data_IF_416436958047
#
_entry.id   IF_416436958047
#
_cell.length_a   1.000
_cell.length_b   1.000
_cell.length_c   1.000
_cell.angle_alpha   90.00
_cell.angle_beta   90.00
_cell.angle_gamma   90.00
#
_symmetry.space_group_name_H-M   'P 1'
#
loop_
_entity.id
_entity.type
_entity.pdbx_description
1 polymer ?
#
# COMPACT_ATOMS: atom_id res chain seq x y z
N UNK A 1 -9.71 4.90 -15.15
CA UNK A 1 -10.59 4.36 -15.28
C UNK A 1 -9.95 2.70 -15.59
N UNK A 2 -10.30 1.88 -14.44
CA UNK A 2 -9.52 0.61 -14.79
C UNK A 2 -10.47 -0.52 -14.59
N UNK A 3 -10.10 -1.91 -15.53
CA UNK A 3 -11.15 -2.60 -15.39
C UNK A 3 -11.50 -3.51 -13.92
N UNK A 4 -10.70 -3.07 -13.01
CA UNK A 4 -10.29 -4.04 -11.92
C UNK A 4 -10.33 -2.81 -10.67
N UNK A 5 -10.44 -3.33 -9.09
CA UNK A 5 -10.04 -2.68 -8.02
C UNK A 5 -8.51 -2.46 -7.78
N UNK A 6 -8.33 -1.40 -6.93
CA UNK A 6 -6.60 -1.63 -6.55
C UNK A 6 -6.32 -2.40 -5.81
N UNK A 7 -7.38 -3.53 -4.91
CA UNK A 7 -6.70 -4.58 -4.23
C UNK A 7 -6.53 -5.21 -4.96
N UNK A 8 -7.21 -5.92 -5.91
CA UNK A 8 -6.85 -6.62 -7.17
C UNK A 8 -5.71 -7.21 -7.76
N UNK A 9 -5.55 -8.88 -7.50
CA UNK A 9 -3.91 -8.96 -7.56
C UNK A 9 -3.71 -9.21 -9.08
N UNK A 10 -2.38 -8.85 -9.21
CA UNK A 10 -2.14 -8.70 -10.58
C UNK A 10 -2.40 -9.22 -11.87
N UNK A 11 -2.82 -11.26 -11.30
CA UNK A 11 -3.38 -11.90 -12.91
C UNK A 11 -4.48 -11.18 -12.78
N UNK A 12 -5.56 -10.88 -12.35
CA UNK A 12 -6.89 -10.43 -12.38
C UNK A 12 -6.64 -8.85 -13.31
N UNK A 13 -5.68 -8.61 -13.49
CA UNK A 13 -5.54 -7.21 -14.46
C UNK A 13 -5.33 -7.33 -15.80
N UNK A 14 -5.74 -8.49 -16.55
CA UNK A 14 -6.34 -8.75 -17.83
C UNK A 14 -7.47 -8.40 -18.66
N UNK A 15 -7.39 -7.20 -18.59
CA UNK A 15 -8.61 -6.52 -19.76
C UNK A 15 -9.07 -7.47 -20.62
N UNK A 16 -8.57 -8.53 -21.34
CA UNK A 16 -9.35 -9.36 -22.19
C UNK A 16 -10.06 -10.46 -21.27
N UNK A 17 -9.89 -11.06 -19.84
CA UNK A 17 -10.48 -12.03 -19.14
C UNK A 17 -11.72 -11.30 -18.30
N UNK A 18 -11.45 -10.07 -18.08
CA UNK A 18 -12.05 -9.27 -16.86
C UNK A 18 -13.16 -8.20 -17.35
N UNK A 19 -12.75 -8.05 -18.73
CA UNK A 19 -13.82 -6.90 -19.45
C UNK A 19 -13.57 -5.77 -18.05
N UNK A 20 -14.78 -4.75 -19.06
CA UNK A 20 -15.40 -3.58 -18.47
C UNK A 20 -16.80 -3.38 -17.81
N UNK A 21 -16.99 -4.18 -17.27
CA UNK A 21 -18.63 -4.64 -16.90
C UNK A 21 -18.74 -3.83 -15.71
N UNK A 22 -17.77 -3.45 -14.68
CA UNK A 22 -17.78 -3.03 -13.44
C UNK A 22 -16.27 -2.38 -13.48
N UNK A 23 -16.05 -0.90 -13.95
CA UNK A 23 -14.88 -0.12 -13.36
C UNK A 23 -14.70 0.35 -12.52
N UNK A 24 -13.50 0.55 -12.00
CA UNK A 24 -12.64 1.14 -11.30
C UNK A 24 -12.73 2.85 -11.59
N UNK A 25 -13.13 3.66 -10.82
CA UNK A 25 -12.64 4.79 -11.24
C UNK A 25 -11.68 5.67 -10.00
N UNK A 26 -10.96 6.53 -10.99
CA UNK A 26 -10.35 6.95 -9.56
C UNK A 26 -9.41 8.56 -10.15
N UNK A 27 -9.29 9.29 -9.36
CA UNK A 27 -8.28 10.91 -9.63
C UNK A 27 -6.88 10.74 -8.94
N UNK A 28 -6.28 11.91 -9.26
CA UNK A 28 -5.10 11.85 -7.98
C UNK A 28 -5.05 13.77 -8.57
N UNK A 29 -4.85 14.72 -7.46
CA UNK A 29 -4.59 15.93 -7.57
C UNK A 29 -3.00 16.30 -6.74
N UNK A 30 -2.15 16.76 -7.65
CA UNK A 30 -0.91 17.10 -7.27
C UNK A 30 -0.38 18.50 -6.86
N UNK A 31 0.23 19.11 -5.84
CA UNK A 31 0.56 20.38 -5.64
C UNK A 31 2.30 20.41 -5.12
N UNK A 32 2.89 21.29 -5.47
CA UNK A 32 4.62 22.07 -5.34
C UNK A 32 4.36 23.38 -5.17
N UNK A 33 3.98 23.49 -3.60
CA UNK A 33 4.14 24.98 -2.85
C UNK A 33 5.30 25.67 -3.42
N UNK A 34 6.44 24.84 -3.36
CA UNK A 34 7.97 25.20 -3.59
C UNK A 34 8.41 24.20 -3.81
N UNK A 35 9.71 24.75 -4.07
CA UNK A 35 10.80 23.43 -4.75
C UNK A 35 11.13 22.13 -3.95
N UNK A 36 10.79 22.36 -2.60
CA UNK A 36 11.66 20.96 -1.96
C UNK A 36 10.37 19.99 -1.39
N UNK A 37 8.49 20.72 -1.71
CA UNK A 37 7.63 20.26 -1.09
C UNK A 37 7.03 19.32 -2.54
N UNK A 38 6.30 18.64 -2.74
CA UNK A 38 5.06 18.04 -3.39
C UNK A 38 4.44 17.00 -2.57
N UNK A 39 3.42 17.39 -2.62
CA UNK A 39 1.83 16.84 -1.61
C UNK A 39 0.86 16.35 -2.94
N UNK A 40 0.31 15.20 -2.60
CA UNK A 40 -0.80 14.46 -3.41
C UNK A 40 -1.84 14.40 -2.74
N UNK A 41 -3.04 13.87 -3.72
CA UNK A 41 -4.56 13.15 -3.04
C UNK A 41 -4.72 12.58 -3.80
N UNK A 42 -4.99 11.10 -3.52
CA UNK A 42 -5.76 9.96 -4.80
C UNK A 42 -6.91 9.52 -3.89
N UNK A 43 -7.81 9.37 -4.76
CA UNK A 43 -9.19 8.44 -4.22
C UNK A 43 -9.33 7.33 -5.27
N UNK A 44 -9.83 6.39 -5.18
CA UNK A 44 -10.21 5.36 -6.26
C UNK A 44 -11.63 4.78 -5.79
N UNK A 45 -12.47 4.53 -6.37
CA UNK A 45 -13.68 3.92 -5.79
C UNK A 45 -14.04 2.81 -7.16
N UNK A 46 -14.42 1.26 -6.55
CA UNK A 46 -14.53 0.34 -7.55
C UNK A 46 -14.91 -0.80 -6.86
N UNK A 47 -15.88 -2.13 -7.50
CA UNK A 47 -16.35 -3.24 -7.15
C UNK A 47 -14.60 -3.98 -6.52
N UNK A 48 -15.04 -4.59 -5.78
CA UNK A 48 -13.45 -5.77 -6.05
C UNK A 48 -13.81 -7.43 -5.61
N UNK A 49 -15.24 -7.56 -5.72
CA UNK A 49 -15.60 -9.07 -6.34
C UNK A 49 -15.01 -9.03 -7.21
N UNK A 50 -14.72 -10.73 -7.27
CA UNK A 50 -14.61 -11.71 -8.71
C UNK A 50 -15.74 -12.55 -8.91
N UNK A 51 -15.73 -12.88 -9.70
CA UNK A 51 -16.99 -13.18 -10.42
C UNK A 51 -17.69 -15.00 -9.57
N UNK A 52 -16.45 -15.44 -8.69
CA UNK A 52 -16.19 -16.51 -8.15
C UNK A 52 -17.16 -16.62 -6.75
N UNK A 53 -16.98 -15.34 -6.48
CA UNK A 53 -18.05 -14.69 -5.34
C UNK A 53 -19.10 -14.58 -5.23
N UNK A 54 -19.87 -14.47 -6.64
CA UNK A 54 -21.20 -14.41 -7.04
C UNK A 54 -22.54 -15.24 -6.33
N UNK A 55 -21.78 -16.94 -6.25
CA UNK A 55 -22.48 -17.58 -5.01
C UNK A 55 -22.63 -17.49 -3.36
N UNK A 56 -22.32 -16.25 -3.02
CA UNK A 56 -22.07 -15.97 -1.76
C UNK A 56 -22.22 -14.92 -1.46
N UNK A 57 -22.77 -14.13 -2.73
CA UNK A 57 -23.93 -12.68 -2.25
C UNK A 57 -25.40 -13.12 -1.97
N UNK A 58 -25.97 -11.73 -1.28
CA UNK A 58 -27.20 -12.36 -0.76
C UNK A 58 -28.13 -12.41 -2.63
N UNK A 59 -29.18 -12.80 -2.33
CA UNK A 59 -30.64 -12.53 -3.18
C UNK A 59 -30.18 -11.47 -3.83
N UNK A 60 -30.44 -11.22 -5.56
CA UNK A 60 -30.76 -9.85 -6.24
C UNK A 60 -29.70 -9.06 -6.19
N UNK A 61 -28.53 -9.39 -5.54
CA UNK A 61 -27.28 -8.37 -5.55
C UNK A 61 -26.32 -9.11 -6.52
N UNK A 62 -25.46 -8.13 -6.96
CA UNK A 62 -24.55 -8.23 -8.41
C UNK A 62 -23.06 -8.64 -7.67
N UNK A 63 -21.89 -8.80 -8.08
CA UNK A 63 -20.40 -7.78 -8.00
C UNK A 63 -20.09 -6.43 -8.25
N UNK A 64 -20.83 -5.82 -8.42
CA UNK A 64 -21.18 -4.32 -8.95
C UNK A 64 -21.53 -3.27 -7.75
N UNK A 65 -22.04 -4.33 -6.47
CA UNK A 65 -23.17 -3.85 -5.46
C UNK A 65 -22.06 -3.75 -4.35
N UNK A 66 -20.76 -3.76 -4.26
CA UNK A 66 -20.19 -4.11 -3.29
C UNK A 66 -18.93 -3.53 -3.68
N UNK A 67 -18.30 -2.14 -3.10
CA UNK A 67 -17.24 -1.42 -3.30
C UNK A 67 -16.50 -1.38 -2.44
N UNK A 68 -15.01 -1.24 -3.33
CA UNK A 68 -13.65 -0.43 -2.24
C UNK A 68 -13.88 1.01 -2.57
N UNK A 69 -13.29 1.75 -1.53
CA UNK A 69 -13.03 3.26 -1.71
C UNK A 69 -11.59 3.47 -1.15
N UNK A 70 -10.85 4.07 -1.92
CA UNK A 70 -9.50 4.03 -1.63
C UNK A 70 -9.17 5.63 -1.45
N UNK A 71 -8.79 6.30 -0.39
CA UNK A 71 -7.98 7.73 -0.28
C UNK A 71 -6.81 7.64 0.22
N UNK A 72 -5.98 8.59 -0.66
CA UNK A 72 -4.40 7.85 -0.30
C UNK A 72 -4.08 9.32 -0.27
N UNK A 73 -2.76 9.45 0.87
CA UNK A 73 -2.86 11.21 0.51
C UNK A 73 -0.78 10.81 0.68
N UNK A 74 -0.41 11.29 0.23
CA UNK A 74 1.31 11.59 -0.51
C UNK A 74 2.07 12.64 -0.27
N UNK A 75 3.28 12.51 0.54
CA UNK A 75 4.30 14.06 0.97
C UNK A 75 5.39 12.95 0.51
N UNK A 76 5.98 14.48 -0.27
CA UNK A 76 7.66 14.64 -0.65
C UNK A 76 8.50 15.73 -0.14
N UNK A 77 9.51 15.66 0.55
CA UNK A 77 10.74 16.60 0.99
C UNK A 77 11.73 16.61 0.57
N UNK A 78 12.44 17.50 0.43
CA UNK A 78 13.68 17.22 -0.17
C UNK A 78 14.56 18.30 -0.12
N UNK A 79 15.33 18.75 0.66
CA UNK A 79 16.58 19.38 1.03
C UNK A 79 17.91 19.64 1.48
N UNK A 80 18.55 19.66 0.57
CA UNK A 80 19.94 19.27 0.98
C UNK A 80 20.42 18.24 0.81
N UNK A 81 20.70 17.57 2.09
CA UNK A 81 21.23 16.04 2.49
C UNK A 81 20.13 15.27 2.32
N UNK A 82 19.00 15.59 3.03
CA UNK A 82 17.78 14.86 3.17
C UNK A 82 16.70 14.67 2.09
N UNK A 83 16.20 13.62 2.06
CA UNK A 83 14.84 13.56 1.33
C UNK A 83 14.36 12.55 2.10
N UNK A 84 12.68 13.12 2.75
CA UNK A 84 11.36 12.54 3.26
C UNK A 84 10.51 11.77 2.03
N UNK A 85 10.21 11.36 2.37
CA UNK A 85 8.43 10.42 1.83
C UNK A 85 7.55 9.97 2.82
N UNK A 86 6.56 10.13 2.70
CA UNK A 86 5.42 9.55 3.72
C UNK A 86 4.33 9.33 2.53
N UNK A 87 3.29 8.43 2.85
CA UNK A 87 2.04 7.99 2.25
C UNK A 87 1.47 7.38 3.04
N UNK A 88 0.41 7.87 3.24
CA UNK A 88 -0.95 6.93 3.84
C UNK A 88 -2.11 6.95 3.16
N UNK A 89 -3.03 5.58 3.51
CA UNK A 89 -3.82 4.77 2.69
C UNK A 89 -5.25 4.46 3.73
N UNK A 90 -6.45 5.23 3.11
CA UNK A 90 -7.97 4.36 3.45
C UNK A 90 -8.11 4.01 3.26
N UNK A 91 -8.22 2.48 3.24
CA UNK A 91 -9.41 1.61 1.93
C UNK A 91 -10.53 1.15 3.16
N UNK A 92 -11.38 1.49 2.47
CA UNK A 92 -12.91 0.77 2.83
C UNK A 92 -13.15 -0.49 2.08
N UNK A 93 -13.79 -1.52 2.36
CA UNK A 93 -14.60 -2.55 1.73
C UNK A 93 -15.96 -2.37 2.15
N UNK A 94 -17.22 -2.81 1.45
CA UNK A 94 -18.16 -2.87 1.74
C UNK A 94 -18.57 -4.36 1.60
N UNK A 95 -18.70 -5.35 2.89
CA UNK A 95 -19.13 -6.67 3.05
C UNK A 95 -19.99 -6.77 3.15
N UNK A 96 -20.76 -7.75 2.06
CA UNK A 96 -22.33 -8.49 2.64
C UNK A 96 -22.46 -8.66 3.70
N UNK A 97 -23.73 -8.37 4.27
CA UNK A 97 -23.99 -8.44 5.82
C UNK A 97 -23.71 -8.52 6.99
N UNK A 98 -22.18 -7.78 6.69
CA UNK A 98 -21.74 -7.96 7.60
C UNK A 98 -21.00 -5.78 7.78
N UNK A 99 -20.98 -5.45 6.98
CA UNK A 99 -20.81 -3.86 6.49
C UNK A 99 -19.46 -3.63 6.16
N UNK A 100 -18.93 -2.52 6.88
CA UNK A 100 -17.66 -2.11 6.53
C UNK A 100 -16.48 -2.62 6.93
N UNK A 101 -15.04 -3.41 6.44
CA UNK A 101 -13.85 -3.26 6.79
C UNK A 101 -13.10 -2.54 6.33
N UNK A 102 -12.25 -1.75 7.66
CA UNK A 102 -12.04 -0.84 6.83
C UNK A 102 -10.13 -1.15 7.58
N UNK A 103 -9.77 -0.54 6.32
CA UNK A 103 -7.56 -0.59 6.71
C UNK A 103 -7.18 0.94 6.61
N UNK A 104 -6.35 0.84 7.67
CA UNK A 104 -5.38 1.88 7.44
C UNK A 104 -3.77 1.88 7.05
N UNK A 105 -3.29 1.81 6.26
CA UNK A 105 -1.77 1.57 5.43
C UNK A 105 -0.82 2.26 5.38
N UNK A 106 0.11 3.04 6.34
CA UNK A 106 0.77 4.19 5.53
C UNK A 106 2.20 3.58 5.79
N UNK A 107 3.43 4.14 5.03
CA UNK A 107 4.89 3.94 5.33
C UNK A 107 5.20 5.69 5.31
N UNK A 108 6.83 5.83 6.09
CA UNK A 108 7.45 6.68 5.96
C UNK A 108 8.74 6.45 5.53
N UNK A 109 9.50 7.40 4.98
CA UNK A 109 10.85 6.94 4.26
C UNK A 109 11.54 8.18 4.57
N UNK A 110 12.47 7.74 5.22
CA UNK A 110 13.88 9.38 5.54
C UNK A 110 15.07 8.49 4.85
N UNK A 111 15.68 9.59 3.79
CA UNK A 111 17.19 8.91 3.03
C UNK A 111 17.99 10.21 3.78
N UNK A 112 18.98 9.52 4.33
CA UNK A 112 20.44 10.97 4.64
C UNK A 112 21.45 10.56 3.63
N UNK A 113 22.03 11.87 2.28
CA UNK A 113 22.61 11.71 1.93
C UNK A 113 24.35 11.90 2.48
N UNK A 114 24.84 11.06 3.26
CA UNK A 114 26.52 11.48 3.85
C UNK A 114 27.60 12.05 2.97
N UNK A 115 27.07 11.35 1.83
CA UNK A 115 28.46 12.46 0.42
C UNK A 115 27.06 12.09 -0.59
N UNK A 116 28.10 12.85 -1.84
CA UNK A 116 27.71 12.57 -3.17
C UNK A 116 27.28 11.09 -3.79
N UNK A 117 28.07 9.89 -2.85
CA UNK A 117 27.86 8.67 -3.61
C UNK A 117 27.33 7.77 -2.51
N UNK A 118 27.53 8.12 -1.17
CA UNK A 118 26.83 7.42 0.29
C UNK A 118 25.77 8.03 0.91
N UNK A 119 24.45 7.47 0.79
CA UNK A 119 23.21 7.15 1.71
C UNK A 119 22.77 6.46 2.39
N UNK A 120 22.53 6.65 3.67
CA UNK A 120 21.37 6.20 4.46
C UNK A 120 20.12 5.99 4.35
N UNK A 121 19.55 5.05 4.38
CA UNK A 121 17.99 5.11 4.98
C UNK A 121 17.08 4.12 5.63
N UNK A 122 15.75 4.72 5.68
CA UNK A 122 14.58 4.47 7.23
C UNK A 122 13.70 3.86 6.74
N UNK A 123 13.22 3.23 6.51
CA UNK A 123 11.41 3.01 6.36
C UNK A 123 11.09 2.30 7.02
N UNK A 124 9.85 3.01 7.82
CA UNK A 124 8.76 1.95 8.28
C UNK A 124 7.63 2.24 7.39
N UNK A 125 6.83 0.57 7.60
CA UNK A 125 5.65 0.72 6.97
C UNK A 125 4.35 0.17 8.32
N UNK A 126 3.04 0.59 8.12
CA UNK A 126 2.36 -0.25 9.23
C UNK A 126 0.73 -0.01 8.17
N UNK A 127 0.43 -1.41 8.73
CA UNK A 127 -0.78 -1.75 8.61
C UNK A 127 -1.73 -2.18 9.46
N UNK A 128 -2.87 -1.26 9.93
CA UNK A 128 -3.45 -1.53 10.66
C UNK A 128 -5.28 -1.93 10.37
N UNK A 129 -5.91 -2.83 10.87
CA UNK A 129 -7.17 -3.63 10.63
C UNK A 129 -8.10 -3.35 11.56
N UNK A 130 -9.03 -2.50 10.98
CA UNK A 130 -10.57 -2.04 11.70
C UNK A 130 -11.21 -3.18 12.21
N UNK A 131 -12.04 -2.60 12.78
CA UNK A 131 -13.15 -4.25 13.57
C UNK A 131 -14.05 -4.21 12.53
N UNK A 132 -15.30 -5.32 12.32
CA UNK A 132 -16.08 -6.01 11.92
C UNK A 132 -16.97 -6.56 12.84
N UNK A 133 -18.56 -6.62 12.74
CA UNK A 133 -19.20 -7.39 13.57
C UNK A 133 -18.70 -8.38 13.80
N UNK A 134 -18.62 -9.70 14.58
CA UNK A 134 -18.48 -10.97 14.99
C UNK A 134 -19.69 -11.86 14.93
N UNK A 135 -20.75 -11.47 14.90
CA UNK A 135 -21.69 -12.11 14.52
C UNK A 135 -22.34 -12.79 15.93
N UNK A 136 -21.97 -12.27 17.40
CA UNK A 136 -22.12 -12.75 18.84
C UNK A 136 -22.48 -11.76 19.05
N UNK A 137 -22.87 -10.67 18.30
CA UNK A 137 -23.38 -9.07 19.01
C UNK A 137 -22.14 -8.31 19.67
N UNK A 138 -20.82 -9.23 18.91
CA UNK A 138 -19.15 -8.04 19.66
C UNK A 138 -18.89 -7.34 18.31
N UNK A 139 -17.30 -6.84 18.25
CA UNK A 139 -16.74 -6.56 17.26
C UNK A 139 -15.62 -7.15 17.49
N UNK A 140 -14.95 -7.27 16.48
CA UNK A 140 -13.29 -7.85 16.02
C UNK A 140 -12.69 -7.98 15.17
N UNK A 141 -11.35 -7.57 15.10
CA UNK A 141 -10.68 -7.31 14.12
C UNK A 141 -10.71 -8.25 13.28
N UNK A 142 -10.86 -7.82 11.69
CA UNK A 142 -11.02 -8.57 10.47
C UNK A 142 -9.85 -8.95 10.28
N UNK A 143 -8.36 -8.46 10.25
CA UNK A 143 -7.33 -9.07 10.19
C UNK A 143 -5.98 -8.73 11.35
N UNK A 144 -4.72 -8.89 10.88
CA UNK A 144 -4.01 -8.80 11.67
C UNK A 144 -3.14 -7.81 11.40
N UNK A 145 -2.45 -6.65 12.73
CA UNK A 145 -2.06 -5.47 12.48
C UNK A 145 -0.61 -6.17 11.86
N UNK A 146 -0.02 -5.34 10.99
CA UNK A 146 1.58 -5.82 10.98
C UNK A 146 2.57 -4.24 10.25
N UNK A 147 3.50 -4.19 11.16
CA UNK A 147 4.80 -3.80 10.76
C UNK A 147 5.90 -4.25 10.10
N UNK A 148 6.64 -2.90 9.32
CA UNK A 148 7.87 -3.47 8.91
C UNK A 148 8.74 -2.00 9.18
N UNK A 149 9.98 -2.60 9.43
CA UNK A 149 11.06 -1.44 9.32
C UNK A 149 11.99 -2.08 8.66
N UNK A 150 12.56 -0.90 7.66
CA UNK A 150 14.09 -1.21 6.87
C UNK A 150 14.72 -0.42 6.91
N UNK A 151 16.41 -1.00 7.27
CA UNK A 151 17.24 0.02 7.16
C UNK A 151 18.41 -0.37 6.24
N UNK A 152 18.80 0.87 5.88
CA UNK A 152 19.51 0.23 4.34
C UNK A 152 20.62 1.59 3.68
N UNK A 153 21.93 1.10 3.67
CA UNK A 153 23.03 1.43 3.24
C UNK A 153 23.29 1.47 1.85
N UNK A 154 23.39 2.84 1.23
CA UNK A 154 23.71 2.09 -0.48
C UNK A 154 24.93 3.73 -0.76
N UNK A 155 25.94 2.56 -1.37
CA UNK A 155 27.22 3.77 -2.24
C UNK A 155 26.65 3.00 -3.87
N UNK A 156 27.52 4.57 -4.34
CA UNK A 156 27.08 4.80 -5.88
C UNK A 156 28.84 5.07 -6.04
N UNK A 157 29.47 3.45 -6.35
CA UNK A 157 30.96 3.61 -7.28
C UNK A 157 30.96 4.49 -8.06
N UNK A 158 30.51 4.06 -9.25
CA UNK A 158 30.32 5.01 -10.70
C UNK A 158 28.92 5.79 -11.14
N UNK A 159 28.75 6.49 -11.89
CA UNK A 159 27.51 6.61 -12.76
C UNK A 159 26.85 5.60 -12.78
N UNK A 160 27.25 4.23 -13.58
CA UNK A 160 26.66 2.85 -13.90
C UNK A 160 26.70 2.08 -12.92
N UNK A 161 27.49 1.88 -11.53
CA UNK A 161 27.23 1.59 -10.72
C UNK A 161 26.80 1.78 -8.88
N UNK A 162 25.93 0.57 -8.76
CA UNK A 162 25.62 0.99 -7.45
C UNK A 162 25.44 0.15 -6.48
N UNK A 163 25.33 -0.14 -5.17
CA UNK A 163 25.39 -1.22 -4.17
C UNK A 163 24.61 -0.60 -3.02
N UNK A 164 23.47 -1.94 -2.48
CA UNK A 164 22.74 -1.27 -1.63
C UNK A 164 22.87 -2.50 -0.72
N UNK A 165 22.44 -2.80 0.49
CA UNK A 165 22.73 -3.25 1.72
C UNK A 165 21.42 -2.94 2.46
N UNK A 166 20.71 -3.62 2.50
CA UNK A 166 19.22 -3.20 3.34
C UNK A 166 19.08 -4.91 4.59
N UNK A 167 18.82 -4.25 5.51
CA UNK A 167 17.85 -5.08 6.93
C UNK A 167 16.17 -4.63 7.11
N UNK A 168 15.26 -5.62 7.00
CA UNK A 168 14.00 -5.51 7.40
C UNK A 168 13.90 -6.65 8.58
N UNK A 169 12.84 -5.99 9.02
CA UNK A 169 12.13 -6.53 10.29
C UNK A 169 10.71 -6.24 10.11
N UNK A 170 10.32 -7.59 10.31
CA UNK A 170 8.44 -7.30 10.04
C UNK A 170 8.10 -8.10 11.54
N UNK A 171 7.09 -7.59 11.81
CA UNK A 171 6.29 -7.86 12.89
C UNK A 171 4.51 -7.86 12.91
N UNK A 172 3.69 -9.45 13.31
CA UNK A 172 2.43 -9.43 12.96
C UNK A 172 1.77 -9.05 14.20
N UNK A 173 0.92 -8.51 14.39
CA UNK A 173 -0.01 -9.06 15.80
C UNK A 173 -1.05 -9.93 15.75
N UNK A 174 -0.54 -10.80 16.83
CA UNK A 174 -1.36 -12.44 16.74
C UNK A 174 -0.35 -12.99 17.49
N UNK A 175 -1.50 -14.02 18.27
CA UNK A 175 -1.21 -15.19 18.78
C UNK A 175 -0.91 -16.50 18.17
N UNK A 176 0.33 -16.96 18.14
CA UNK A 176 1.62 -16.32 18.50
C UNK A 176 2.19 -15.55 17.57
N UNK A 177 2.55 -14.67 18.29
CA UNK A 177 3.26 -13.45 17.61
C UNK A 177 4.73 -13.79 15.97
N UNK A 178 4.05 -13.50 15.04
CA UNK A 178 4.97 -13.52 14.08
C UNK A 178 5.75 -12.72 13.73
N UNK A 179 7.33 -12.93 13.78
CA UNK A 179 8.27 -12.22 13.48
C UNK A 179 8.77 -12.59 12.50
N UNK A 180 9.43 -11.79 11.07
CA UNK A 180 10.22 -12.08 10.13
C UNK A 180 11.39 -11.32 10.07
N UNK A 181 12.73 -11.62 9.58
CA UNK A 181 13.68 -11.04 9.20
C UNK A 181 14.77 -11.27 7.83
N UNK A 182 14.88 -10.16 7.22
CA UNK A 182 15.46 -10.15 5.91
C UNK A 182 16.84 -9.39 5.70
N UNK A 183 17.93 -9.58 5.11
CA UNK A 183 18.92 -9.24 5.13
C UNK A 183 19.25 -9.41 3.47
N UNK A 184 19.04 -8.29 2.56
CA UNK A 184 19.39 -8.34 0.98
C UNK A 184 20.55 -7.38 0.56
N UNK A 185 21.06 -7.81 -0.08
CA UNK A 185 22.40 -7.31 -0.93
C UNK A 185 21.97 -7.08 -2.42
N UNK A 186 22.11 -5.77 -3.13
CA UNK A 186 21.28 -5.40 -4.48
C UNK A 186 22.80 -4.88 -4.97
N UNK A 187 22.90 -5.29 -6.26
CA UNK A 187 23.90 -4.68 -7.15
C UNK A 187 23.17 -4.12 -8.42
N UNK A 188 23.02 -2.77 -8.88
CA UNK A 188 22.52 -2.35 -10.09
C UNK A 188 23.99 -1.62 -11.03
N UNK A 189 23.37 -2.33 -12.13
CA UNK A 189 24.17 -1.61 -13.22
C UNK A 189 23.08 -0.54 -14.57
N UNK A 190 23.51 0.07 -14.59
CA UNK A 190 22.57 1.03 -15.76
C UNK A 190 23.32 1.29 -16.97
N UNK A 191 22.98 1.19 -17.81
CA UNK A 191 23.93 1.97 -19.57
C UNK A 191 23.04 2.99 -20.21
#
# INVERSE_FOLDING_TARGET
MKNTSLSSRPESWSAMDTGFGHPTFGGRLGLRPSPPWTLGLSTSVGPYFRPEALPTLPPGHGLGDYRQIVVGQDIRFEWHHVQLWAEAYESRFEVPTVGNADVFGYYLEAKYKFTARCFGALRWNQQLFGTVPDGQGGRGAWDRDLWRTDVALGFRATAHTQFKLQYSFLQESSAPRRSGNVVAVQYTLRF
#
